data_IF_700813962130
#
_entry.id   IF_700813962130
#
_cell.length_a   1.000
_cell.length_b   1.000
_cell.length_c   1.000
_cell.angle_alpha   90.00
_cell.angle_beta   90.00
_cell.angle_gamma   90.00
#
_symmetry.space_group_name_H-M   'P 1'
#
loop_
_entity.id
_entity.type
_entity.pdbx_description
1 polymer ?
#
# COMPACT_ATOMS: atom_id res chain seq x y z
N UNK A 1 13.72 -6.47 -25.26
CA UNK A 1 13.48 -5.81 -23.96
C UNK A 1 14.34 -4.09 -23.86
N UNK A 2 13.47 -3.62 -23.81
CA UNK A 2 14.43 -2.06 -23.04
C UNK A 2 14.52 -1.99 -21.92
N UNK A 3 15.24 -2.17 -21.27
CA UNK A 3 16.07 -1.96 -20.13
C UNK A 3 16.67 -0.76 -19.42
N UNK A 4 16.32 -0.15 -18.60
CA UNK A 4 16.55 1.29 -18.38
C UNK A 4 18.10 1.09 -17.11
N UNK A 5 18.87 1.99 -17.44
CA UNK A 5 19.89 2.34 -16.88
C UNK A 5 19.51 2.15 -15.14
N UNK A 6 20.38 1.63 -14.19
CA UNK A 6 20.10 1.19 -12.76
C UNK A 6 19.04 0.19 -12.47
N UNK A 7 18.46 -0.60 -13.82
CA UNK A 7 17.15 -1.08 -13.33
C UNK A 7 17.85 -2.65 -12.94
N UNK A 8 17.31 -3.47 -12.07
CA UNK A 8 17.36 -4.93 -11.49
C UNK A 8 17.26 -5.71 -12.34
N UNK A 9 18.30 -6.78 -12.86
CA UNK A 9 18.08 -7.55 -13.57
C UNK A 9 19.06 -8.67 -13.60
N UNK A 10 18.76 -10.08 -13.76
CA UNK A 10 19.50 -10.83 -13.88
C UNK A 10 20.13 -11.61 -14.85
N UNK A 11 21.54 -11.86 -14.82
CA UNK A 11 22.21 -12.33 -16.42
C UNK A 11 22.43 -13.54 -16.06
N UNK A 12 22.61 -14.33 -17.27
CA UNK A 12 23.28 -15.80 -17.15
C UNK A 12 24.38 -15.48 -18.28
N UNK A 13 25.53 -15.79 -17.34
CA UNK A 13 26.92 -16.10 -17.63
C UNK A 13 27.94 -17.61 -17.44
N UNK A 14 28.31 -18.63 -18.01
CA UNK A 14 29.17 -19.37 -17.87
C UNK A 14 28.37 -20.25 -17.22
N UNK A 15 26.84 -20.91 -17.30
CA UNK A 15 25.61 -21.42 -16.55
C UNK A 15 25.64 -21.05 -15.43
N UNK A 16 26.24 -19.70 -14.77
CA UNK A 16 25.99 -19.28 -13.58
C UNK A 16 24.32 -17.90 -13.68
N UNK A 17 23.98 -18.09 -12.94
CA UNK A 17 22.82 -16.85 -12.44
C UNK A 17 23.35 -15.88 -11.74
N UNK A 18 23.49 -14.67 -12.22
CA UNK A 18 23.92 -13.33 -11.54
C UNK A 18 22.89 -12.93 -11.03
N UNK A 19 22.98 -11.98 -9.78
CA UNK A 19 21.62 -10.25 -10.20
C UNK A 19 22.48 -9.17 -10.46
N UNK A 20 22.43 -8.19 -10.69
CA UNK A 20 22.94 -6.83 -11.34
C UNK A 20 21.96 -5.64 -11.60
N UNK A 21 23.01 -5.13 -11.67
CA UNK A 21 22.05 -3.76 -12.43
C UNK A 21 22.66 -3.16 -13.87
N UNK A 22 20.86 -2.93 -14.94
CA UNK A 22 21.61 -2.46 -16.25
C UNK A 22 22.36 -1.53 -16.22
N UNK A 23 23.67 -1.62 -16.84
CA UNK A 23 24.70 -0.63 -16.89
C UNK A 23 24.97 0.22 -18.43
N UNK A 24 23.74 0.19 -19.00
CA UNK A 24 23.65 0.78 -20.52
C UNK A 24 24.06 -0.48 -21.61
N UNK A 25 25.23 -0.22 -22.76
CA UNK A 25 25.67 -0.73 -24.04
C UNK A 25 26.91 -0.32 -23.77
N UNK A 26 27.71 -1.22 -24.19
CA UNK A 26 29.13 -1.52 -24.62
C UNK A 26 29.02 -0.89 -26.15
N UNK A 27 30.18 0.42 -26.12
CA UNK A 27 30.14 0.90 -27.38
C UNK A 27 31.07 -0.03 -28.72
N UNK A 28 30.50 0.13 -29.79
CA UNK A 28 30.87 -0.44 -31.18
C UNK A 28 30.59 -2.42 -31.05
N UNK A 29 30.44 -2.91 -30.30
CA UNK A 29 29.43 -4.26 -30.17
C UNK A 29 27.85 -4.40 -29.95
N UNK A 30 27.24 -3.46 -29.19
CA UNK A 30 25.79 -3.35 -28.97
C UNK A 30 25.95 -4.53 -28.24
N UNK A 31 26.64 -5.34 -27.30
CA UNK A 31 26.53 -5.53 -26.13
C UNK A 31 25.68 -4.58 -24.90
N UNK A 32 25.11 -5.37 -23.92
CA UNK A 32 24.48 -4.62 -22.94
C UNK A 32 25.59 -5.43 -21.89
N UNK A 33 25.73 -4.10 -21.27
CA UNK A 33 26.60 -4.06 -19.36
C UNK A 33 25.58 -4.23 -18.37
N UNK A 34 25.98 -5.05 -17.24
CA UNK A 34 25.84 -5.56 -16.13
C UNK A 34 26.53 -5.35 -14.91
N UNK A 35 26.26 -4.56 -14.13
CA UNK A 35 27.17 -4.11 -13.10
C UNK A 35 26.51 -5.69 -12.13
N UNK A 36 27.44 -6.53 -11.68
CA UNK A 36 27.04 -7.42 -10.55
C UNK A 36 27.84 -7.61 -9.39
N UNK A 37 28.79 -6.47 -9.43
CA UNK A 37 29.50 -5.81 -8.11
C UNK A 37 29.96 -4.63 -8.14
N UNK A 38 30.69 -4.11 -7.32
CA UNK A 38 31.35 -2.78 -7.09
C UNK A 38 32.57 -2.81 -8.29
N UNK A 39 32.79 -4.05 -8.42
CA UNK A 39 34.21 -3.76 -9.79
C UNK A 39 34.26 -4.95 -10.91
N UNK A 40 32.73 -5.52 -10.97
CA UNK A 40 32.48 -6.24 -11.71
C UNK A 40 31.06 -6.09 -12.75
N UNK A 41 31.95 -5.90 -14.29
CA UNK A 41 30.88 -5.64 -15.15
C UNK A 41 30.73 -7.00 -16.11
N UNK A 42 29.88 -7.20 -16.66
CA UNK A 42 29.47 -8.17 -17.55
C UNK A 42 28.77 -7.40 -18.84
N UNK A 43 29.55 -7.86 -19.72
CA UNK A 43 29.41 -7.54 -21.00
C UNK A 43 28.64 -8.92 -21.80
N UNK A 44 27.33 -8.72 -22.72
CA UNK A 44 26.63 -10.17 -22.78
C UNK A 44 25.47 -9.57 -23.74
N UNK A 45 25.24 -10.36 -24.53
CA UNK A 45 24.03 -9.83 -25.69
C UNK A 45 23.16 -9.75 -24.67
N UNK A 46 21.34 -8.78 -24.78
CA UNK A 46 20.30 -8.84 -24.29
C UNK A 46 19.44 -10.19 -23.80
N UNK A 47 19.70 -11.44 -24.90
CA UNK A 47 19.18 -12.58 -24.82
C UNK A 47 19.65 -13.05 -23.21
N UNK A 48 20.38 -13.05 -22.79
CA UNK A 48 20.95 -13.42 -21.66
C UNK A 48 20.47 -12.66 -20.47
N UNK A 49 20.16 -11.45 -20.33
CA UNK A 49 19.73 -10.70 -19.67
C UNK A 49 17.99 -10.93 -19.40
N UNK A 50 17.61 -11.13 -18.39
CA UNK A 50 15.96 -10.77 -17.57
C UNK A 50 15.71 -9.91 -16.84
N UNK A 51 15.05 -9.34 -16.67
CA UNK A 51 14.62 -8.32 -15.56
C UNK A 51 14.11 -8.78 -14.36
N UNK A 52 14.94 -8.58 -13.51
CA UNK A 52 14.39 -8.86 -12.13
C UNK A 52 12.95 -8.89 -11.75
N UNK A 53 12.58 -9.90 -11.39
CA UNK A 53 10.95 -9.85 -10.84
C UNK A 53 10.91 -9.48 -9.45
N UNK A 54 10.26 -8.28 -9.39
CA UNK A 54 9.99 -8.09 -8.09
C UNK A 54 9.37 -8.77 -7.54
N UNK A 55 9.30 -8.88 -6.02
CA UNK A 55 8.76 -9.84 -5.32
C UNK A 55 7.44 -8.80 -4.93
N UNK A 56 6.03 -10.09 -5.50
CA UNK A 56 5.03 -9.80 -5.00
C UNK A 56 4.52 -9.68 -3.30
N UNK A 57 4.70 -8.16 -2.96
CA UNK A 57 4.84 -8.18 -1.49
C UNK A 57 3.09 -8.91 -1.20
N UNK A 58 3.25 -9.23 0.04
CA UNK A 58 1.75 -9.54 0.62
C UNK A 58 1.22 -8.23 1.41
N UNK A 59 -0.05 -8.09 1.53
CA UNK A 59 -0.56 -7.26 2.08
C UNK A 59 -0.93 -7.94 3.36
N UNK A 60 -0.68 -6.88 4.54
CA UNK A 60 -1.12 -7.59 6.40
C UNK A 60 -1.65 -6.62 7.04
N UNK A 61 -2.55 -6.75 7.65
CA UNK A 61 -3.59 -6.24 8.62
C UNK A 61 -1.91 -4.99 9.30
N UNK A 62 -2.18 -4.21 9.54
CA UNK A 62 -1.23 -2.97 10.96
C UNK A 62 -0.73 -3.59 11.97
N UNK A 63 -1.35 -3.90 12.64
CA UNK A 63 -1.30 -4.97 13.76
C UNK A 63 -0.38 -5.69 13.48
N UNK A 64 0.00 -6.84 12.60
CA UNK A 64 0.89 -7.95 12.00
C UNK A 64 1.58 -6.83 11.41
N UNK A 65 1.89 -5.43 11.16
CA UNK A 65 2.68 -5.28 10.16
C UNK A 65 3.76 -4.41 11.33
N UNK A 66 3.10 -3.77 12.20
CA UNK A 66 3.75 -3.12 13.61
C UNK A 66 4.60 -4.24 14.09
N UNK A 67 4.07 -5.50 14.46
CA UNK A 67 4.41 -6.41 15.18
C UNK A 67 5.58 -6.88 14.50
N UNK A 68 5.71 -6.77 13.26
CA UNK A 68 7.17 -7.27 12.20
C UNK A 68 8.02 -6.31 12.23
N UNK A 69 7.74 -5.02 12.23
CA UNK A 69 8.60 -3.87 12.51
C UNK A 69 9.03 -4.15 13.90
N UNK A 70 8.84 -4.19 15.17
CA UNK A 70 9.09 -4.20 16.43
C UNK A 70 9.69 -5.95 16.56
N UNK A 71 9.75 -6.85 15.63
CA UNK A 71 10.33 -8.30 15.51
C UNK A 71 11.30 -8.18 14.90
N UNK A 72 11.83 -6.91 14.31
CA UNK A 72 12.32 -6.92 12.79
C UNK A 72 13.90 -7.85 12.90
N UNK A 73 14.47 -8.01 11.64
CA UNK A 73 15.69 -8.38 11.37
C UNK A 73 16.92 -7.77 12.18
N UNK A 74 16.42 -6.28 12.42
CA UNK A 74 17.22 -5.40 13.04
C UNK A 74 17.87 -5.35 14.04
N UNK A 75 16.56 -6.46 14.99
CA UNK A 75 17.42 -6.38 16.47
C UNK A 75 18.01 -7.69 16.21
N UNK A 76 18.31 -8.88 15.64
CA UNK A 76 19.04 -10.08 15.58
C UNK A 76 17.64 -11.40 15.54
N UNK A 77 16.48 -10.47 15.66
CA UNK A 77 15.63 -12.08 15.65
C UNK A 77 15.38 -12.66 14.15
N UNK A 78 15.39 -14.08 14.42
CA UNK A 78 15.02 -14.63 13.42
C UNK A 78 13.55 -15.59 12.76
N UNK A 79 13.60 -15.87 11.93
CA UNK A 79 12.10 -16.80 11.50
C UNK A 79 11.99 -17.73 12.47
N UNK A 80 12.77 -18.81 13.30
CA UNK A 80 13.10 -19.75 14.33
C UNK A 80 12.31 -18.87 15.40
N UNK A 81 12.85 -17.60 15.29
CA UNK A 81 12.22 -17.12 16.88
C UNK A 81 11.07 -16.94 17.04
N UNK A 82 10.71 -16.38 15.82
CA UNK A 82 8.85 -16.22 16.17
C UNK A 82 8.43 -17.85 16.09
N UNK A 83 8.63 -18.59 15.05
CA UNK A 83 7.78 -19.83 15.38
C UNK A 83 8.39 -20.54 16.73
N UNK A 84 9.69 -20.22 17.41
CA UNK A 84 9.47 -20.83 18.79
C UNK A 84 8.14 -20.00 19.48
N UNK A 85 8.31 -18.71 19.29
CA UNK A 85 7.02 -17.97 20.12
C UNK A 85 5.66 -18.31 19.99
N UNK A 86 5.36 -18.71 18.36
CA UNK A 86 3.94 -19.15 18.25
C UNK A 86 3.87 -20.70 18.52
N UNK A 87 4.71 -21.75 19.11
CA UNK A 87 4.53 -22.56 19.39
C UNK A 87 4.34 -23.27 20.93
N UNK A 88 4.98 -22.34 21.64
CA UNK A 88 5.88 -21.94 22.80
C UNK A 88 4.17 -21.89 24.27
N UNK A 89 3.49 -20.96 23.21
CA UNK A 89 2.33 -20.46 23.83
C UNK A 89 1.99 -19.47 23.56
N UNK A 90 0.35 -18.99 23.61
CA UNK A 90 -0.73 -17.89 23.28
C UNK A 90 -0.30 -16.85 23.86
N UNK A 91 0.44 -16.29 25.22
CA UNK A 91 0.73 -15.09 25.78
C UNK A 91 2.02 -14.96 25.27
N UNK A 92 2.93 -16.00 24.22
CA UNK A 92 3.95 -15.81 23.89
C UNK A 92 3.85 -14.24 22.82
N UNK A 93 3.25 -14.13 22.46
CA UNK A 93 2.61 -13.21 21.41
C UNK A 93 1.78 -11.99 21.94
N UNK A 94 1.40 -10.94 21.41
CA UNK A 94 0.24 -10.64 21.22
C UNK A 94 -1.14 -11.11 20.69
N UNK A 95 -1.82 -11.22 21.50
CA UNK A 95 -2.89 -12.12 20.97
C UNK A 95 -3.88 -11.56 20.34
N UNK A 96 -3.96 -10.77 19.47
CA UNK A 96 -4.02 -10.07 17.97
C UNK A 96 -3.64 -10.45 17.32
N UNK A 97 -2.65 -10.78 17.80
CA UNK A 97 -1.44 -11.38 16.29
C UNK A 97 -1.54 -13.15 16.25
N UNK A 98 -1.60 -13.68 17.27
CA UNK A 98 -1.92 -14.94 17.33
C UNK A 98 -3.22 -15.18 16.60
N UNK A 99 -4.04 -14.23 17.25
CA UNK A 99 -5.45 -14.87 16.61
C UNK A 99 -5.38 -14.67 15.12
N UNK A 100 -5.01 -13.35 14.73
CA UNK A 100 -5.09 -13.18 12.89
C UNK A 100 -4.08 -14.62 12.40
N UNK A 101 -3.31 -14.74 12.69
CA UNK A 101 -2.37 -16.52 12.16
C UNK A 101 -3.00 -17.29 12.50
N UNK A 102 -3.96 -17.66 13.17
CA UNK A 102 -4.50 -18.81 13.42
C UNK A 102 -5.86 -18.50 12.53
N UNK A 103 -6.70 -17.74 12.41
CA UNK A 103 -7.68 -17.07 11.57
C UNK A 103 -7.45 -17.81 10.25
N UNK A 104 -8.70 -18.39 9.45
CA UNK A 104 -8.60 -18.42 7.84
C UNK A 104 -7.93 -19.85 7.43
N UNK A 105 -8.03 -21.11 8.43
CA UNK A 105 -7.61 -22.11 8.66
C UNK A 105 -6.16 -22.10 8.30
N UNK A 106 -5.04 -21.06 8.71
CA UNK A 106 -3.58 -20.81 9.12
C UNK A 106 -3.20 -20.47 7.62
N UNK A 107 -4.17 -20.09 6.87
CA UNK A 107 -3.48 -19.19 5.53
C UNK A 107 -2.72 -18.12 6.13
N UNK A 108 -3.03 -16.88 6.83
CA UNK A 108 -2.16 -16.13 7.12
C UNK A 108 -0.78 -16.54 7.50
N UNK A 109 -0.70 -17.86 8.36
CA UNK A 109 0.86 -17.95 8.65
C UNK A 109 1.49 -18.17 7.56
N UNK A 110 0.83 -18.37 5.96
CA UNK A 110 1.88 -18.41 4.70
C UNK A 110 2.26 -16.80 4.19
N UNK A 111 0.95 -16.25 4.92
CA UNK A 111 1.09 -15.04 4.69
C UNK A 111 2.44 -14.28 5.80
N UNK A 112 2.22 -14.51 6.82
CA UNK A 112 3.14 -14.01 7.64
C UNK A 112 4.70 -14.30 7.23
N UNK A 113 4.83 -15.69 7.05
CA UNK A 113 6.35 -15.97 6.21
C UNK A 113 6.66 -15.41 5.01
N UNK A 114 5.68 -14.96 3.52
CA UNK A 114 6.06 -14.57 2.40
C UNK A 114 6.14 -12.85 3.22
N UNK A 115 5.54 -12.22 4.09
CA UNK A 115 5.55 -10.62 4.90
C UNK A 115 7.41 -10.98 5.42
N UNK A 116 7.75 -11.83 6.33
CA UNK A 116 8.76 -11.77 6.68
C UNK A 116 10.35 -11.94 6.12
N UNK A 117 10.00 -12.71 4.69
CA UNK A 117 10.82 -13.41 3.79
C UNK A 117 10.71 -12.21 2.77
N UNK A 118 9.94 -12.17 1.77
CA UNK A 118 9.83 -10.94 0.71
C UNK A 118 9.59 -9.79 1.29
N UNK A 119 9.17 -9.27 2.29
CA UNK A 119 8.33 -7.70 2.94
C UNK A 119 7.36 -8.09 2.67
N UNK A 120 6.50 -6.91 2.85
CA UNK A 120 5.25 -6.42 3.09
C UNK A 120 4.79 -4.99 2.78
N UNK A 121 3.33 -5.09 2.22
CA UNK A 121 2.61 -3.54 2.44
C UNK A 121 1.74 -4.10 3.37
N UNK A 122 1.52 -2.74 4.64
CA UNK A 122 0.37 -2.99 6.01
C UNK A 122 -0.64 -1.93 4.80
N UNK A 123 -2.01 -3.00 5.19
CA UNK A 123 -3.50 -2.55 5.04
C UNK A 123 -3.56 -1.20 5.08
N UNK A 124 -4.05 -0.35 4.36
CA UNK A 124 -4.14 0.97 4.79
C UNK A 124 -6.01 0.65 4.87
N UNK A 125 -6.42 1.73 5.98
CA UNK A 125 -7.21 1.70 6.64
C UNK A 125 -8.71 2.22 5.29
N UNK A 126 -9.48 1.33 4.84
CA UNK A 126 -10.47 1.91 4.23
C UNK A 126 -11.11 3.48 4.27
N UNK A 127 -10.34 4.27 3.18
CA UNK A 127 -11.39 5.74 3.23
C UNK A 127 -12.51 5.87 2.52
N UNK A 128 -13.23 6.24 3.33
CA UNK A 128 -14.67 6.87 2.45
C UNK A 128 -14.38 8.23 2.08
N UNK A 129 -15.47 8.78 0.93
CA UNK A 129 -16.42 10.16 0.66
C UNK A 129 -17.35 9.99 1.47
N UNK A 130 -17.77 10.77 2.45
CA UNK A 130 -19.42 11.15 2.36
C UNK A 130 -20.42 11.72 1.43
N UNK A 131 -21.37 11.25 0.48
CA UNK A 131 -21.32 12.09 -0.45
C UNK A 131 -23.05 12.51 -0.38
N UNK A 132 -23.40 13.86 0.16
CA UNK A 132 -24.68 13.96 0.42
C UNK A 132 -25.40 14.84 -0.74
N UNK A 133 -26.21 14.36 -1.33
CA UNK A 133 -27.48 14.62 -1.89
C UNK A 133 -27.82 15.56 -1.90
N UNK A 134 -27.96 17.51 -2.45
CA UNK A 134 -28.50 18.06 -2.13
C UNK A 134 -28.82 18.85 -3.24
N UNK A 135 -30.45 19.01 -2.77
CA UNK A 135 -31.44 19.97 -3.76
C UNK A 135 -31.10 21.06 -4.19
N UNK A 136 -31.12 22.07 -5.51
CA UNK A 136 -30.82 23.00 -5.97
C UNK A 136 -31.53 23.65 -6.72
N UNK A 137 -32.00 24.49 -6.58
CA UNK A 137 -32.72 24.80 -7.96
C UNK A 137 -31.90 25.71 -9.17
N UNK A 138 -32.31 25.55 -9.92
CA UNK A 138 -31.43 26.12 -11.03
C UNK A 138 -32.40 27.30 -11.56
N UNK A 139 -30.86 28.33 -11.85
CA UNK A 139 -32.24 29.77 -11.58
C UNK A 139 -32.61 29.84 -13.02
N UNK A 140 -31.69 29.58 -14.39
CA UNK A 140 -32.00 29.64 -15.48
C UNK A 140 -33.11 29.12 -16.10
N UNK A 141 -33.69 27.52 -15.15
CA UNK A 141 -34.40 26.62 -15.95
C UNK A 141 -35.27 26.61 -15.43
N UNK A 142 -35.08 26.91 -14.02
CA UNK A 142 -36.41 26.79 -13.24
C UNK A 142 -36.38 25.30 -12.38
N UNK A 143 -35.78 24.60 -12.80
CA UNK A 143 -35.73 22.76 -12.73
C UNK A 143 -34.89 22.70 -11.27
N UNK A 144 -35.18 21.67 -10.65
CA UNK A 144 -34.70 21.26 -9.06
C UNK A 144 -33.52 20.24 -10.01
N UNK A 145 -32.28 20.48 -9.36
CA UNK A 145 -30.94 19.54 -10.06
C UNK A 145 -30.76 19.10 -8.74
N UNK A 146 -30.81 17.90 -8.41
CA UNK A 146 -29.60 17.07 -7.57
C UNK A 146 -28.08 17.24 -7.78
N UNK A 147 -27.16 17.88 -6.39
CA UNK A 147 -25.81 17.73 -6.71
C UNK A 147 -25.26 17.23 -5.50
N UNK A 148 -24.31 16.42 -5.75
CA UNK A 148 -23.62 15.64 -4.82
C UNK A 148 -22.62 16.39 -3.85
N UNK A 149 -22.50 16.97 -2.65
CA UNK A 149 -21.43 17.73 -1.96
C UNK A 149 -21.31 16.60 -0.84
N UNK A 150 -19.61 16.84 -0.98
CA UNK A 150 -18.73 15.88 -0.08
C UNK A 150 -18.80 16.65 1.20
N UNK A 151 -19.07 15.61 2.43
CA UNK A 151 -18.45 15.88 4.00
C UNK A 151 -17.42 15.84 4.26
N UNK A 152 -16.80 17.13 4.93
CA UNK A 152 -15.49 17.56 5.15
C UNK A 152 -15.11 17.38 6.84
N UNK A 153 -14.60 16.95 7.32
CA UNK A 153 -14.44 17.24 8.99
C UNK A 153 -12.77 17.76 9.47
N UNK A 154 -13.16 18.73 10.35
CA UNK A 154 -11.85 19.03 10.55
C UNK A 154 -11.67 18.14 12.10
N UNK A 155 -9.98 17.42 11.33
CA UNK A 155 -9.96 16.49 12.70
C UNK A 155 -9.30 17.11 14.28
N UNK A 156 -8.94 18.95 13.95
CA UNK A 156 -8.52 19.40 15.05
C UNK A 156 -9.73 19.93 15.98
N UNK A 157 -10.94 20.33 15.31
CA UNK A 157 -11.93 21.34 15.58
C UNK A 157 -13.18 20.26 15.84
N UNK A 158 -13.00 18.83 15.59
CA UNK A 158 -14.17 18.28 15.21
C UNK A 158 -15.35 18.91 14.21
N UNK A 159 -15.19 19.59 13.94
CA UNK A 159 -16.63 20.46 12.99
C UNK A 159 -16.41 19.92 12.05
N UNK A 160 -17.69 20.08 11.17
CA UNK A 160 -18.15 19.20 9.56
C UNK A 160 -18.87 20.54 9.03
N UNK A 161 -18.48 20.44 7.37
CA UNK A 161 -18.76 21.14 6.58
C UNK A 161 -19.14 20.44 5.26
N UNK A 162 -20.08 21.13 4.17
CA UNK A 162 -20.00 20.40 3.46
C UNK A 162 -19.65 21.11 1.92
N UNK A 163 -19.13 20.69 0.78
CA UNK A 163 -18.62 20.90 -0.19
C UNK A 163 -18.37 20.57 -1.58
N UNK A 164 -18.92 21.41 -2.66
CA UNK A 164 -19.28 20.57 -3.88
C UNK A 164 -17.41 20.77 -4.36
N UNK A 165 -16.33 21.59 -4.06
CA UNK A 165 -14.91 21.56 -4.33
C UNK A 165 -14.25 20.52 -3.65
N UNK A 166 -14.58 19.50 -2.99
CA UNK A 166 -13.79 18.88 -1.84
C UNK A 166 -12.52 18.19 -2.20
N UNK A 167 -12.71 18.19 -3.96
CA UNK A 167 -11.45 17.63 -4.32
C UNK A 167 -9.98 18.15 -4.65
N UNK A 168 -10.14 19.56 -3.89
CA UNK A 168 -9.37 20.53 -3.52
C UNK A 168 -8.51 20.47 -2.64
N UNK A 169 -9.35 20.11 -1.27
CA UNK A 169 -9.43 20.09 0.04
C UNK A 169 -8.52 19.39 0.76
N UNK A 170 -8.22 18.22 0.32
CA UNK A 170 -6.65 17.59 0.85
C UNK A 170 -5.55 17.87 0.42
N UNK A 171 -5.55 18.75 -0.81
CA UNK A 171 -4.38 19.40 -1.24
C UNK A 171 -3.66 20.44 -0.24
N UNK A 172 -4.62 21.05 0.89
CA UNK A 172 -4.55 22.43 1.57
C UNK A 172 -4.33 21.34 2.77
N UNK A 173 -3.41 21.25 2.89
CA UNK A 173 -3.14 19.97 4.63
C UNK A 173 -3.02 21.46 5.63
N UNK A 174 -2.88 22.61 4.85
CA UNK A 174 -2.36 23.25 6.08
C UNK A 174 -3.79 23.96 6.86
N UNK A 175 -5.26 23.29 6.54
CA UNK A 175 -6.68 23.50 7.43
C UNK A 175 -7.06 22.68 8.41
N UNK A 176 -6.56 21.37 8.50
CA UNK A 176 -6.82 20.31 9.52
C UNK A 176 -8.29 19.76 8.63
N UNK A 177 -9.09 20.05 7.83
CA UNK A 177 -10.01 19.80 7.01
C UNK A 177 -9.42 18.42 6.27
N UNK A 178 -9.96 17.26 6.01
CA UNK A 178 -10.11 15.93 5.52
C UNK A 178 -11.48 16.11 4.82
N UNK A 179 -10.91 15.09 3.81
CA UNK A 179 -12.34 14.48 2.71
C UNK A 179 -12.41 13.54 2.96
N UNK A 180 -11.47 12.34 2.71
CA UNK A 180 -11.24 11.11 3.12
C UNK A 180 -11.03 10.72 4.40
N UNK A 181 -12.43 10.43 4.51
CA UNK A 181 -12.50 9.57 6.05
C UNK A 181 -12.21 8.03 6.27
N UNK A 182 -12.43 7.62 7.54
CA UNK A 182 -12.65 6.35 7.99
C UNK A 182 -13.68 6.24 8.54
N UNK A 183 -14.00 4.92 8.77
CA UNK A 183 -15.38 4.33 9.27
C UNK A 183 -16.23 4.90 10.51
N UNK A 184 -14.72 4.67 11.32
CA UNK A 184 -14.27 5.19 12.49
C UNK A 184 -14.59 6.60 12.99
N UNK A 185 -14.27 7.22 11.84
CA UNK A 185 -14.48 8.93 12.00
C UNK A 185 -15.87 9.55 11.47
N UNK A 186 -16.65 8.89 10.62
CA UNK A 186 -17.45 9.11 10.16
C UNK A 186 -18.61 8.58 11.42
N UNK A 187 -18.38 7.57 11.90
CA UNK A 187 -19.59 6.85 12.65
C UNK A 187 -19.30 7.64 14.43
N UNK A 188 -18.18 8.45 14.44
CA UNK A 188 -17.90 9.31 15.67
C UNK A 188 -18.97 10.39 15.24
N UNK A 189 -19.02 11.15 14.74
CA UNK A 189 -20.10 12.42 14.26
C UNK A 189 -21.20 12.40 14.75
N UNK A 190 -21.44 13.30 15.26
CA UNK A 190 -22.97 13.52 15.69
C UNK A 190 -23.71 13.27 13.66
N UNK A 191 -25.10 12.04 14.65
CA UNK A 191 -25.73 11.63 12.95
C UNK A 191 -24.98 10.94 12.48
N UNK A 192 -23.36 10.10 13.01
CA UNK A 192 -22.62 9.70 11.85
C UNK A 192 -22.97 8.06 11.28
N UNK A 193 -24.19 7.55 11.52
CA UNK A 193 -24.77 6.45 11.10
C UNK A 193 -26.05 6.51 9.89
N UNK A 194 -26.45 8.20 10.02
CA UNK A 194 -26.55 8.69 9.11
C UNK A 194 -25.62 9.29 7.96
N UNK A 195 -24.71 9.52 8.10
CA UNK A 195 -23.62 9.93 7.05
C UNK A 195 -23.48 8.81 6.22
N UNK A 196 -22.69 7.41 7.06
CA UNK A 196 -22.69 6.23 7.09
C UNK A 196 -23.33 5.69 5.49
N UNK A 197 -24.65 5.82 5.45
CA UNK A 197 -25.49 5.52 4.53
C UNK A 197 -24.82 5.86 2.87
N UNK A 198 -24.47 7.08 2.95
CA UNK A 198 -23.72 7.91 1.99
C UNK A 198 -22.20 8.06 1.34
N UNK A 199 -21.91 6.45 2.50
CA UNK A 199 -20.43 6.76 2.93
C UNK A 199 -19.99 5.93 0.99
N UNK A 200 -19.02 6.75 0.12
CA UNK A 200 -18.08 5.86 -0.95
C UNK A 200 -17.18 5.41 -1.08
N UNK A 201 -16.61 4.41 -1.04
CA UNK A 201 -15.10 4.03 -0.97
C UNK A 201 -14.44 4.96 -2.19
N UNK A 202 -12.98 5.38 -1.25
CA UNK A 202 -12.39 6.10 -1.56
C UNK A 202 -11.72 5.43 -3.01
N UNK A 203 -11.39 4.09 -3.02
CA UNK A 203 -10.47 3.52 -3.88
C UNK A 203 -11.71 3.05 -5.48
N UNK A 204 -12.62 3.63 -5.07
CA UNK A 204 -13.60 2.85 -6.43
C UNK A 204 -13.64 3.92 -7.17
N UNK A 205 -12.75 5.18 -6.40
CA UNK A 205 -13.51 6.92 -7.36
C UNK A 205 -12.32 6.99 -7.56
N UNK A 206 -10.86 6.74 -7.19
CA UNK A 206 -10.03 7.10 -7.97
C UNK A 206 -8.78 6.21 -8.27
N UNK A 207 -9.97 4.73 -9.13
CA UNK A 207 -8.87 3.60 -9.70
C UNK A 207 -9.21 3.73 -11.01
N UNK A 208 -9.78 4.93 -11.34
CA UNK A 208 -9.93 5.08 -13.26
C UNK A 208 -9.40 6.30 -13.70
N UNK A 209 -7.82 6.37 -13.32
CA UNK A 209 -6.65 6.89 -14.06
C UNK A 209 -5.47 5.79 -14.69
#
# INVERSE_FOLDING_TARGET
MRFKEGENVHVIVGNELLSGWYNGKEFGTGNSLVKVSKDKIIATKDCFIAKEKEAELVVVPQLVGDFLENHSKEDGHTLHDLLCDLLTSRDSLDENVYDWIMENNSENGELLARAWLDGYEVEKEPLYYVKLPISKRNEATDELEVINMCLLLNIQSHETCISGNYRWVDKLKRTGWRTKLTEAQIKDMPEGDAYWQFAVPVRDLEGEA
#
